data_IF_356140694460
#
_entry.id   IF_356140694460
#
_cell.length_a   1.000
_cell.length_b   1.000
_cell.length_c   1.000
_cell.angle_alpha   90.00
_cell.angle_beta   90.00
_cell.angle_gamma   90.00
#
_symmetry.space_group_name_H-M   'P 1'
#
loop_
_entity.id
_entity.type
_entity.pdbx_description
1 polymer ?
#
# COMPACT_ATOMS: atom_id res chain seq x y z
N UNK A 1 45.88 -24.44 -60.45
CA UNK A 1 44.47 -23.47 -60.15
C UNK A 1 43.18 -24.21 -59.21
N UNK A 2 43.35 -24.89 -58.68
CA UNK A 2 41.90 -26.07 -58.10
C UNK A 2 42.15 -26.44 -56.54
N UNK A 3 43.11 -25.89 -56.02
CA UNK A 3 43.08 -26.13 -54.43
C UNK A 3 42.84 -24.81 -53.71
N UNK A 4 42.72 -23.56 -54.18
CA UNK A 4 42.73 -22.58 -53.29
C UNK A 4 40.87 -22.25 -53.27
N UNK A 5 40.42 -22.52 -54.76
CA UNK A 5 39.06 -22.87 -54.54
C UNK A 5 37.87 -23.73 -53.86
N UNK A 6 38.51 -24.67 -53.83
CA UNK A 6 38.14 -25.85 -52.84
C UNK A 6 38.23 -25.37 -51.67
N UNK A 7 39.14 -24.89 -51.10
CA UNK A 7 39.58 -24.64 -50.12
C UNK A 7 38.51 -23.38 -49.33
N UNK A 8 38.37 -22.61 -50.31
CA UNK A 8 36.97 -21.31 -50.31
C UNK A 8 35.90 -21.56 -50.15
N UNK A 9 35.29 -22.83 -50.63
CA UNK A 9 34.24 -23.35 -50.92
C UNK A 9 33.99 -23.97 -49.45
N UNK A 10 34.85 -24.94 -49.10
CA UNK A 10 34.45 -25.34 -47.76
C UNK A 10 34.68 -24.59 -46.55
N UNK A 11 35.43 -23.38 -46.36
CA UNK A 11 34.97 -22.29 -45.70
C UNK A 11 33.82 -21.46 -45.61
N UNK A 12 33.14 -21.20 -46.70
CA UNK A 12 31.99 -20.82 -46.71
C UNK A 12 30.81 -21.94 -46.47
N UNK A 13 31.18 -23.18 -46.66
CA UNK A 13 29.98 -24.12 -46.10
C UNK A 13 30.52 -24.20 -44.62
N UNK A 14 31.06 -24.07 -44.40
CA UNK A 14 31.57 -24.32 -42.46
C UNK A 14 31.04 -23.38 -41.70
N UNK A 15 31.32 -22.01 -42.34
CA UNK A 15 31.35 -20.48 -41.89
C UNK A 15 29.10 -20.68 -41.52
N UNK A 16 29.06 -20.64 -42.46
CA UNK A 16 27.46 -21.14 -43.17
C UNK A 16 26.79 -22.03 -42.02
N UNK A 17 27.50 -23.06 -41.89
CA UNK A 17 26.80 -23.93 -41.02
C UNK A 17 26.78 -23.11 -39.50
N UNK A 18 28.21 -22.84 -39.11
CA UNK A 18 28.13 -22.11 -37.59
C UNK A 18 27.04 -20.97 -37.32
N UNK A 19 27.11 -20.18 -38.43
CA UNK A 19 25.82 -19.13 -38.42
C UNK A 19 24.73 -19.54 -38.54
N UNK A 20 24.16 -20.83 -38.55
CA UNK A 20 22.81 -21.17 -38.92
C UNK A 20 22.57 -21.96 -37.25
N UNK A 21 23.49 -23.07 -36.60
CA UNK A 21 23.75 -23.40 -35.49
C UNK A 21 23.47 -22.47 -34.57
N UNK A 22 24.60 -20.98 -34.60
CA UNK A 22 24.43 -19.87 -33.52
C UNK A 22 22.91 -19.52 -33.72
N UNK A 23 22.29 -19.16 -35.35
CA UNK A 23 20.59 -18.34 -35.19
C UNK A 23 19.72 -19.64 -34.43
N UNK A 24 19.93 -20.82 -34.15
CA UNK A 24 19.27 -21.70 -34.08
C UNK A 24 19.29 -21.72 -32.46
N UNK A 25 20.15 -21.78 -31.64
CA UNK A 25 20.47 -21.27 -30.53
C UNK A 25 19.65 -19.87 -29.50
N UNK A 26 20.22 -19.13 -30.54
CA UNK A 26 19.44 -17.65 -30.15
C UNK A 26 18.41 -17.90 -29.95
N UNK A 27 17.26 -18.01 -31.45
CA UNK A 27 15.65 -18.27 -31.37
C UNK A 27 15.62 -19.30 -29.97
N UNK A 28 15.66 -20.42 -29.69
CA UNK A 28 15.97 -21.14 -28.51
C UNK A 28 15.96 -20.37 -27.46
N UNK A 29 17.00 -19.76 -26.88
CA UNK A 29 17.06 -19.13 -25.80
C UNK A 29 15.87 -17.55 -25.98
N UNK A 30 15.74 -17.03 -26.70
CA UNK A 30 14.62 -15.85 -26.90
C UNK A 30 13.40 -16.39 -26.41
N UNK A 31 13.05 -17.61 -27.52
CA UNK A 31 11.84 -18.58 -26.93
C UNK A 31 11.40 -18.78 -25.49
N UNK A 32 12.36 -19.25 -24.60
CA UNK A 32 12.69 -19.42 -23.26
C UNK A 32 12.53 -18.51 -22.77
N UNK A 33 12.80 -17.26 -22.94
CA UNK A 33 13.33 -16.07 -22.20
C UNK A 33 11.56 -15.40 -22.05
N UNK A 34 11.12 -15.70 -23.36
CA UNK A 34 9.43 -15.15 -23.59
C UNK A 34 8.39 -15.67 -23.05
N UNK A 35 9.18 -16.91 -22.98
CA UNK A 35 8.29 -17.92 -22.12
C UNK A 35 8.04 -17.71 -20.55
N UNK A 36 9.52 -17.26 -19.35
CA UNK A 36 9.57 -17.15 -18.68
C UNK A 36 8.85 -15.32 -18.69
N UNK A 37 9.17 -14.72 -19.46
CA UNK A 37 8.17 -13.41 -19.15
C UNK A 37 6.36 -13.35 -18.85
N UNK A 38 6.47 -14.53 -20.16
CA UNK A 38 4.68 -14.47 -19.82
C UNK A 38 4.50 -15.12 -18.28
N UNK A 39 5.08 -16.65 -17.85
CA UNK A 39 4.70 -17.10 -16.60
C UNK A 39 5.23 -16.01 -15.50
N UNK A 40 5.91 -15.08 -15.85
CA UNK A 40 6.38 -13.91 -14.70
C UNK A 40 4.64 -13.05 -14.46
N UNK A 41 4.14 -12.82 -15.85
CA UNK A 41 3.15 -11.49 -15.76
C UNK A 41 1.96 -12.40 -15.39
N UNK A 42 1.60 -13.68 -15.44
CA UNK A 42 0.74 -14.17 -15.00
C UNK A 42 0.41 -14.17 -13.66
N UNK A 43 2.35 -14.70 -13.05
CA UNK A 43 2.24 -14.87 -10.96
C UNK A 43 1.90 -13.21 -11.06
N UNK A 44 2.37 -12.44 -11.13
CA UNK A 44 1.76 -11.10 -11.36
C UNK A 44 0.37 -10.70 -11.31
N UNK A 45 -0.14 -11.23 -12.35
CA UNK A 45 -1.39 -11.16 -12.34
C UNK A 45 -2.48 -11.82 -11.19
N UNK A 46 -2.07 -12.96 -10.80
CA UNK A 46 -2.77 -14.30 -10.25
C UNK A 46 -2.55 -13.42 -8.67
N UNK A 47 -1.37 -12.81 -8.31
CA UNK A 47 -1.34 -12.27 -6.95
C UNK A 47 -1.74 -11.15 -7.05
N UNK A 48 -1.70 -10.34 -8.09
CA UNK A 48 -2.44 -8.86 -7.55
C UNK A 48 -4.40 -8.77 -7.33
N UNK A 49 -4.90 -9.94 -8.39
CA UNK A 49 -6.10 -10.47 -8.25
C UNK A 49 -6.45 -11.41 -6.98
N UNK A 50 -5.47 -12.33 -6.52
CA UNK A 50 -5.95 -13.22 -5.29
C UNK A 50 -5.70 -11.73 -4.04
N UNK A 51 -4.64 -10.87 -4.04
CA UNK A 51 -5.13 -9.83 -2.66
C UNK A 51 -6.38 -9.11 -2.93
N UNK A 52 -7.01 -8.76 -4.02
CA UNK A 52 -8.19 -8.09 -3.94
C UNK A 52 -9.35 -8.56 -3.41
N UNK A 53 -9.03 -9.96 -3.85
CA UNK A 53 -9.98 -11.48 -4.13
C UNK A 53 -10.23 -11.03 -1.92
N UNK A 54 -9.31 -11.42 -1.45
CA UNK A 54 -9.04 -11.85 -0.33
C UNK A 54 -9.77 -10.28 0.42
N UNK A 55 -9.59 -9.10 0.37
CA UNK A 55 -9.41 -7.66 0.87
C UNK A 55 -11.18 -7.11 0.45
N UNK A 56 -11.88 -7.51 -0.67
CA UNK A 56 -12.82 -7.03 -1.15
C UNK A 56 -14.48 -7.17 0.01
N UNK A 57 -14.34 -7.68 0.79
CA UNK A 57 -15.73 -7.64 1.72
C UNK A 57 -15.32 -6.88 2.76
N UNK A 58 -13.88 -6.06 2.92
CA UNK A 58 -13.45 -5.25 4.64
C UNK A 58 -13.22 -3.77 3.44
N UNK A 59 -13.91 -3.47 2.23
CA UNK A 59 -14.19 -1.76 2.19
C UNK A 59 -15.07 -1.08 2.00
N UNK A 60 -15.06 -0.28 2.28
CA UNK A 60 -15.97 1.23 2.26
C UNK A 60 -16.07 2.05 1.32
N UNK A 61 -17.14 2.38 0.25
CA UNK A 61 -17.02 3.34 -0.77
C UNK A 61 -17.16 5.05 -0.24
N UNK A 62 -18.16 4.85 0.89
CA UNK A 62 -19.03 6.30 1.58
C UNK A 62 -18.69 6.08 2.66
N UNK A 63 -18.51 7.34 3.10
CA UNK A 63 -18.66 7.72 4.47
C UNK A 63 -19.46 6.88 5.33
N UNK A 64 -20.37 7.13 4.70
CA UNK A 64 -22.26 6.95 5.45
C UNK A 64 -22.33 5.34 5.48
N UNK A 65 -21.52 4.46 4.91
CA UNK A 65 -21.56 2.80 5.03
C UNK A 65 -20.68 2.88 6.37
N UNK A 66 -19.57 3.53 6.63
CA UNK A 66 -18.61 3.32 7.91
C UNK A 66 -19.13 2.90 8.98
N UNK A 67 -18.90 1.35 9.69
CA UNK A 67 -19.08 2.06 11.39
C UNK A 67 -18.63 2.25 12.23
N UNK A 68 -19.07 2.58 13.04
CA UNK A 68 -17.87 3.09 14.20
C UNK A 68 -17.04 2.42 14.68
N UNK A 69 -15.65 3.55 14.53
CA UNK A 69 -14.90 3.09 15.00
C UNK A 69 -14.14 3.69 16.10
N UNK A 70 -13.07 3.15 17.13
CA UNK A 70 -12.22 4.03 17.79
C UNK A 70 -10.97 4.68 17.05
N UNK A 71 -10.35 3.71 16.08
CA UNK A 71 -9.17 4.33 15.96
C UNK A 71 -9.19 4.32 14.44
N UNK A 72 -9.05 5.33 13.40
CA UNK A 72 -8.81 5.46 12.11
C UNK A 72 -7.18 5.77 11.79
N UNK A 73 -6.47 4.90 11.03
CA UNK A 73 -5.65 5.04 10.58
C UNK A 73 -5.08 5.68 9.22
N UNK A 74 -4.73 6.80 9.21
CA UNK A 74 -4.90 7.41 7.97
C UNK A 74 -3.00 7.35 7.84
N UNK A 75 -3.17 6.75 6.52
CA UNK A 75 -1.96 6.09 5.51
C UNK A 75 -1.46 7.42 4.74
N UNK A 76 0.37 8.28 4.72
CA UNK A 76 0.57 8.78 4.51
C UNK A 76 1.08 9.29 3.08
N UNK A 77 1.14 10.31 2.17
CA UNK A 77 1.46 10.92 1.26
C UNK A 77 1.51 11.75 1.52
N UNK A 78 2.56 12.34 0.26
CA UNK A 78 3.13 13.29 -0.21
C UNK A 78 1.86 14.84 -0.32
N UNK A 79 1.56 16.21 0.11
CA UNK A 79 0.83 16.56 0.09
C UNK A 79 0.74 17.41 -0.82
N UNK A 80 2.32 17.51 -1.57
CA UNK A 80 2.37 18.07 -2.75
C UNK A 80 2.92 17.17 -3.86
N UNK A 81 2.75 17.38 -5.06
CA UNK A 81 3.71 16.83 -6.01
C UNK A 81 4.52 18.21 -7.04
N UNK A 82 5.54 18.55 -6.81
CA UNK A 82 6.41 19.29 -6.95
C UNK A 82 5.63 20.86 -6.01
N UNK A 83 4.89 21.89 -7.00
CA UNK A 83 4.00 22.53 -6.50
C UNK A 83 2.60 22.54 -6.35
N UNK A 84 1.69 21.49 -6.88
CA UNK A 84 0.74 20.75 -7.01
C UNK A 84 0.15 20.44 -5.80
N UNK A 85 -1.10 20.78 -5.51
CA UNK A 85 -1.75 19.90 -4.00
C UNK A 85 -2.16 18.20 -4.90
N UNK A 86 -1.86 17.92 -4.05
CA UNK A 86 -2.03 15.95 -4.43
C UNK A 86 -3.11 15.94 -3.83
N UNK A 87 -4.08 15.33 -4.68
CA UNK A 87 -5.12 15.14 -4.91
C UNK A 87 -5.15 12.96 -3.70
N UNK A 88 -4.41 12.28 -3.94
CA UNK A 88 -4.35 11.54 -2.98
C UNK A 88 -4.33 12.01 -1.76
N UNK A 89 -3.51 12.71 -1.54
CA UNK A 89 -3.86 13.77 0.36
C UNK A 89 -5.28 13.98 0.62
N UNK A 90 -5.10 15.18 -0.40
CA UNK A 90 -6.56 15.96 -0.25
C UNK A 90 -7.47 14.88 0.14
N UNK A 91 -7.73 13.75 -0.70
CA UNK A 91 -9.41 12.83 -0.70
C UNK A 91 -9.08 12.26 1.05
N UNK A 92 -7.55 11.84 1.73
CA UNK A 92 -7.83 11.05 2.50
C UNK A 92 -8.07 11.79 3.81
N UNK A 93 -7.45 13.06 4.05
CA UNK A 93 -7.56 14.16 4.97
C UNK A 93 -9.56 14.94 4.78
N UNK A 94 -10.09 14.77 4.03
CA UNK A 94 -11.71 14.96 3.73
C UNK A 94 -11.91 13.96 3.93
N UNK A 95 -11.79 13.23 3.97
CA UNK A 95 -12.85 11.81 4.46
C UNK A 95 -12.05 11.50 6.11
N UNK A 96 -10.65 11.66 6.97
CA UNK A 96 -11.22 11.58 7.63
C UNK A 96 -11.60 12.66 8.89
N UNK A 97 -11.92 14.34 8.16
CA UNK A 97 -12.32 15.29 8.44
C UNK A 97 -14.36 14.60 9.01
N UNK A 98 -14.47 14.44 7.86
CA UNK A 98 -16.10 13.97 7.33
C UNK A 98 -16.09 12.62 8.48
N UNK A 99 -15.29 11.80 8.64
CA UNK A 99 -15.45 10.65 9.93
C UNK A 99 -15.78 11.10 11.31
N UNK A 100 -14.67 12.15 11.21
CA UNK A 100 -15.10 13.15 12.57
C UNK A 100 -16.12 13.57 12.88
N UNK A 101 -16.95 14.19 12.47
CA UNK A 101 -17.70 15.36 11.77
C UNK A 101 -19.29 14.48 11.99
N UNK A 102 -19.03 13.35 12.07
CA UNK A 102 -19.94 12.40 11.63
C UNK A 102 -20.01 11.03 12.96
N UNK A 103 -18.96 11.52 14.04
CA UNK A 103 -18.43 10.53 14.88
C UNK A 103 -18.44 8.73 14.76
N UNK A 104 -18.18 9.22 13.61
CA UNK A 104 -17.73 7.63 12.94
C UNK A 104 -15.83 7.21 13.41
N UNK A 105 -15.64 7.83 13.86
CA UNK A 105 -14.10 7.79 14.70
C UNK A 105 -13.93 8.50 15.53
N UNK A 106 -13.00 8.44 16.64
CA UNK A 106 -12.95 9.06 17.89
C UNK A 106 -11.35 9.42 18.01
N UNK A 107 -10.31 8.39 17.59
CA UNK A 107 -9.23 8.66 17.29
C UNK A 107 -8.68 8.63 16.32
N UNK A 108 -7.32 9.36 15.54
CA UNK A 108 -6.82 9.36 14.38
C UNK A 108 -5.42 8.33 14.54
N UNK A 109 -4.65 7.68 14.27
CA UNK A 109 -3.32 7.62 14.09
C UNK A 109 -2.97 7.91 12.31
N UNK A 110 -2.12 9.05 12.42
CA UNK A 110 -1.49 9.52 11.54
C UNK A 110 0.12 8.77 11.42
N UNK A 111 0.42 7.85 9.94
CA UNK A 111 0.96 7.39 10.13
C UNK A 111 1.84 7.50 8.44
N UNK A 112 3.18 7.35 8.47
CA UNK A 112 3.39 8.59 7.31
C UNK A 112 5.33 8.30 7.63
N UNK A 113 5.76 9.02 6.44
CA UNK A 113 7.62 8.77 6.31
C UNK A 113 7.78 10.28 7.14
N UNK A 114 8.91 10.22 8.11
CA UNK A 114 9.55 11.14 8.57
C UNK A 114 11.22 11.84 7.74
N UNK A 115 11.73 10.62 7.08
CA UNK A 115 13.45 10.23 6.29
C UNK A 115 13.67 11.79 6.14
N UNK A 116 12.80 12.65 5.39
CA UNK A 116 13.30 13.80 5.11
C UNK A 116 12.75 14.52 5.71
N UNK A 117 14.16 15.99 6.03
CA UNK A 117 14.27 16.78 7.01
C UNK A 117 13.39 17.77 6.87
N UNK A 118 12.96 18.11 5.52
CA UNK A 118 12.82 19.07 4.58
C UNK A 118 10.33 18.77 4.96
N UNK A 119 10.49 17.36 5.32
CA UNK A 119 9.12 16.96 5.03
C UNK A 119 8.44 15.98 5.45
N UNK A 120 7.39 15.97 6.78
CA UNK A 120 7.00 15.33 7.79
C UNK A 120 5.53 15.00 7.64
N UNK A 121 5.44 13.87 7.07
CA UNK A 121 3.43 13.15 6.48
C UNK A 121 2.92 13.36 7.77
N UNK A 122 3.61 12.57 9.02
CA UNK A 122 1.83 12.67 9.98
C UNK A 122 1.73 13.90 10.87
N UNK A 123 3.23 14.97 10.81
CA UNK A 123 3.07 15.99 11.16
C UNK A 123 2.23 17.13 10.22
N UNK A 124 2.43 17.16 9.11
CA UNK A 124 1.47 17.75 8.03
C UNK A 124 0.03 17.24 7.73
N UNK A 125 -0.41 16.15 7.80
CA UNK A 125 -1.84 15.77 8.23
C UNK A 125 -2.42 16.45 9.85
N UNK A 126 -1.39 16.06 10.63
CA UNK A 126 -2.28 16.64 11.99
C UNK A 126 -2.37 18.11 11.86
N UNK A 127 -1.53 18.53 10.89
CA UNK A 127 -1.80 20.27 10.83
C UNK A 127 -2.98 20.46 10.33
N UNK A 128 -3.46 19.80 9.32
CA UNK A 128 -4.50 19.82 8.49
C UNK A 128 -5.84 19.47 8.82
N UNK A 129 -6.03 18.40 9.93
CA UNK A 129 -6.66 18.03 10.79
C UNK A 129 -7.16 18.81 12.14
N UNK A 130 -5.90 19.34 12.76
CA UNK A 130 -6.61 20.78 13.94
C UNK A 130 -6.63 21.78 13.33
N UNK A 131 -6.35 22.24 11.76
CA UNK A 131 -7.28 23.15 11.02
C UNK A 131 -8.82 23.49 11.10
N UNK A 132 -9.42 21.80 10.95
CA UNK A 132 -10.43 21.62 10.87
C UNK A 132 -11.23 21.15 12.02
N UNK A 133 -10.49 21.36 13.35
CA UNK A 133 -11.04 21.21 14.64
C UNK A 133 -11.41 20.05 15.31
N UNK A 134 -10.55 19.36 14.68
CA UNK A 134 -10.34 17.89 15.52
C UNK A 134 -9.00 18.15 16.74
N UNK A 135 -9.57 17.45 17.70
CA UNK A 135 -9.18 18.25 18.96
C UNK A 135 -7.50 17.59 18.57
N UNK A 136 -6.54 17.94 19.38
CA UNK A 136 -5.07 17.77 19.63
C UNK A 136 -4.78 16.40 20.11
N UNK A 137 -5.72 16.08 21.48
CA UNK A 137 -5.97 14.70 22.22
C UNK A 137 -5.98 13.47 21.09
N UNK A 138 -7.38 13.80 20.18
CA UNK A 138 -7.31 12.78 19.24
C UNK A 138 -6.32 12.26 18.05
N UNK A 139 -5.15 13.23 18.39
CA UNK A 139 -4.22 12.66 17.14
C UNK A 139 -3.12 12.25 17.41
N UNK A 140 -2.67 11.18 16.91
CA UNK A 140 -1.85 10.20 17.04
C UNK A 140 -0.82 10.23 16.18
N UNK A 141 0.57 9.89 16.42
CA UNK A 141 1.40 10.04 15.07
C UNK A 141 2.57 9.29 14.99
N UNK A 142 2.16 8.59 13.99
CA UNK A 142 3.21 7.51 13.51
C UNK A 142 4.45 7.96 12.65
N UNK A 143 5.50 8.11 13.34
CA UNK A 143 6.77 8.72 12.25
C UNK A 143 7.95 7.86 11.27
N UNK A 144 7.29 6.29 11.88
CA UNK A 144 7.84 5.15 11.34
C UNK A 144 7.03 4.44 10.36
N UNK A 145 6.47 4.99 10.05
CA UNK A 145 5.53 4.37 8.65
C UNK A 145 5.99 4.36 6.94
N UNK A 146 7.10 3.67 7.31
CA UNK A 146 7.82 3.73 5.80
C UNK A 146 7.33 3.30 4.82
N UNK A 147 6.80 2.42 5.64
CA UNK A 147 5.80 0.96 4.43
C UNK A 147 4.69 0.71 4.98
N UNK A 148 3.87 0.19 3.92
CA UNK A 148 2.74 -0.42 4.39
C UNK A 148 2.55 -1.22 5.51
N UNK A 149 3.53 -2.15 5.02
CA UNK A 149 3.91 -3.27 6.42
C UNK A 149 4.01 -2.23 7.81
N UNK A 150 5.11 -1.57 8.08
CA UNK A 150 5.24 -0.54 9.00
C UNK A 150 4.51 -0.17 9.82
N UNK A 151 3.38 0.86 8.95
CA UNK A 151 2.23 1.42 9.45
C UNK A 151 1.30 0.55 10.05
N UNK A 152 0.45 -0.68 9.07
CA UNK A 152 0.01 -1.76 9.80
C UNK A 152 0.27 -2.28 11.31
N UNK A 153 1.53 -2.76 11.19
CA UNK A 153 2.10 -3.47 12.04
C UNK A 153 2.02 -2.83 13.44
N UNK A 154 2.73 -1.62 13.30
CA UNK A 154 2.78 -0.87 14.31
C UNK A 154 1.78 -0.36 14.87
N UNK A 155 1.05 0.03 14.08
CA UNK A 155 -0.45 0.09 14.92
C UNK A 155 -1.02 -0.57 15.88
N UNK A 156 -0.83 -1.85 15.79
CA UNK A 156 -0.87 -3.18 16.67
C UNK A 156 0.31 -2.77 17.99
N UNK A 157 1.60 -2.75 17.45
CA UNK A 157 2.55 -3.36 18.36
C UNK A 157 2.80 -2.14 18.93
N UNK A 158 2.54 -0.99 18.80
CA UNK A 158 3.05 0.41 19.27
C UNK A 158 2.16 1.02 19.91
N UNK A 159 1.03 1.04 18.60
CA UNK A 159 -0.36 2.19 19.93
C UNK A 159 -1.45 1.33 19.99
N UNK A 160 -1.12 -0.04 20.35
CA UNK A 160 -1.82 -1.34 20.86
C UNK A 160 -3.61 -1.05 20.09
N UNK A 161 -3.57 -0.75 18.94
CA UNK A 161 -4.89 -1.19 18.57
C UNK A 161 -5.01 -2.28 17.68
N UNK A 162 -5.97 -3.06 17.62
CA UNK A 162 -6.08 -4.32 16.24
C UNK A 162 -7.04 -4.33 16.19
N UNK A 163 -7.89 -3.33 15.81
CA UNK A 163 -9.82 -2.98 15.35
C UNK A 163 -9.78 -1.79 15.13
N UNK A 164 -9.23 -1.37 13.65
CA UNK A 164 -9.13 0.27 13.34
C UNK A 164 -10.01 0.09 11.66
N UNK A 165 -10.21 1.44 11.70
CA UNK A 165 -10.16 1.77 10.18
C UNK A 165 -8.86 2.37 9.25
N UNK A 166 -9.23 1.65 8.03
CA UNK A 166 -8.08 2.40 7.04
C UNK A 166 -8.32 3.87 6.32
N UNK A 167 -7.54 4.40 5.99
CA UNK A 167 -7.95 5.41 5.19
C UNK A 167 -7.00 5.40 4.70
N UNK A 168 -7.16 5.46 2.48
CA UNK A 168 -6.42 5.38 1.31
C UNK A 168 -7.15 5.14 0.65
N UNK A 169 -6.50 5.49 -0.76
CA UNK A 169 -7.01 4.90 -1.74
C UNK A 169 -7.19 3.00 -2.33
N UNK A 170 -8.50 2.62 -2.87
CA UNK A 170 -8.50 1.49 -2.83
C UNK A 170 -7.32 0.52 -2.74
N UNK A 171 -6.32 0.49 -4.23
CA UNK A 171 -5.86 -0.03 -4.65
C UNK A 171 -4.73 0.01 -3.42
N UNK A 172 -4.32 1.29 -2.48
CA UNK A 172 -3.39 0.91 -1.13
C UNK A 172 -4.46 -0.05 0.10
N UNK A 173 -5.52 0.56 -0.15
CA UNK A 173 -6.22 -0.94 0.93
C UNK A 173 -6.16 -1.60 1.07
N UNK A 174 -6.55 -2.23 -0.79
CA UNK A 174 -6.65 -3.80 -0.68
C UNK A 174 -5.04 -4.32 -0.17
N UNK A 175 -3.81 -3.59 -0.05
CA UNK A 175 -2.65 -4.23 -0.07
C UNK A 175 -2.19 -3.95 1.66
N UNK A 176 -2.76 -3.35 2.47
CA UNK A 176 -2.84 -3.02 4.04
C UNK A 176 -3.79 -3.67 4.22
N UNK A 177 -4.68 -4.26 4.13
CA UNK A 177 -5.72 -5.00 4.58
C UNK A 177 -5.45 -6.35 4.24
N UNK A 178 -4.52 -6.48 3.44
CA UNK A 178 -3.90 -7.91 3.08
C UNK A 178 -2.73 -8.30 4.16
N UNK A 179 -1.89 -7.12 4.44
CA UNK A 179 -1.10 -7.31 5.45
C UNK A 179 -1.54 -7.36 7.03
N UNK A 180 -2.87 -6.93 7.00
CA UNK A 180 -3.82 -6.71 8.45
C UNK A 180 -4.02 -8.15 8.62
N UNK A 181 -4.65 -9.16 7.46
CA UNK A 181 -5.34 -10.17 7.72
C UNK A 181 -4.08 -11.28 8.02
N UNK A 182 -3.53 -11.00 7.00
CA UNK A 182 -1.98 -11.81 7.76
C UNK A 182 -1.35 -11.73 9.22
N UNK A 183 -1.76 -10.46 9.85
CA UNK A 183 -1.34 -10.46 11.16
C UNK A 183 -2.27 -10.34 12.23
N UNK A 184 -3.32 -11.19 11.97
CA UNK A 184 -4.57 -10.89 13.16
C UNK A 184 -5.13 -10.00 13.14
N UNK A 185 -5.05 -8.87 12.62
CA UNK A 185 -5.51 -7.50 12.78
C UNK A 185 -6.91 -7.30 12.27
N UNK A 186 -7.85 -6.83 12.83
CA UNK A 186 -9.53 -6.81 12.45
C UNK A 186 -9.33 -5.37 11.92
N UNK A 187 -8.90 -4.87 10.99
CA UNK A 187 -9.32 -3.93 9.80
C UNK A 187 -10.42 -3.66 8.60
N UNK A 188 -10.99 -2.69 8.67
CA UNK A 188 -11.99 -2.06 7.13
C UNK A 188 -10.88 -0.95 7.19
N UNK A 189 -11.31 -0.74 5.98
CA UNK A 189 -10.39 0.44 5.00
C UNK A 189 -11.79 1.15 3.76
N UNK A 190 -11.74 2.78 4.47
CA UNK A 190 -12.49 3.28 3.54
C UNK A 190 -11.33 3.88 2.03
N UNK A 191 -12.21 3.56 1.18
CA UNK A 191 -11.24 3.83 -0.38
C UNK A 191 -12.20 5.07 -0.41
N UNK A 192 -11.13 5.79 -0.63
CA UNK A 192 -11.58 7.30 -1.06
C UNK A 192 -10.79 7.67 -2.02
N UNK A 193 -11.44 8.37 -3.31
CA UNK A 193 -11.21 8.21 -4.60
C UNK A 193 -9.67 8.72 -5.11
N UNK A 194 -9.16 8.28 -6.29
CA UNK A 194 -7.91 9.03 -6.73
C UNK A 194 -8.11 10.01 -7.62
N UNK A 195 -6.64 10.71 -8.11
CA UNK A 195 -6.82 11.65 -8.79
C UNK A 195 -7.63 12.17 -9.75
N UNK A 196 -8.46 12.54 -10.52
CA UNK A 196 -9.37 13.39 -11.81
C UNK A 196 -8.42 13.21 -12.84
N UNK A 197 -7.36 13.27 -12.78
CA UNK A 197 -6.24 13.35 -13.90
C UNK A 197 -5.39 12.54 -14.12
N UNK A 198 -4.94 11.65 -15.11
CA UNK A 198 -4.01 10.87 -15.22
C UNK A 198 -2.82 10.51 -14.70
N UNK A 199 -3.31 9.44 -13.49
CA UNK A 199 -2.22 8.66 -12.49
C UNK A 199 -2.29 7.08 -12.87
N UNK A 200 -3.32 6.74 -14.16
CA UNK A 200 -3.78 5.21 -13.84
C UNK A 200 -2.92 4.67 -13.92
N UNK A 201 -1.83 4.32 -15.18
CA UNK A 201 -0.83 2.90 -15.74
C UNK A 201 0.20 2.74 -14.73
N UNK A 202 0.39 3.87 -14.45
CA UNK A 202 1.85 3.75 -13.80
C UNK A 202 1.77 3.83 -12.13
N UNK A 203 0.88 4.35 -11.96
CA UNK A 203 0.40 4.18 -10.15
C UNK A 203 -0.28 2.51 -10.29
N UNK A 204 -1.02 1.99 -11.22
CA UNK A 204 -1.32 0.54 -11.04
C UNK A 204 -0.31 -0.39 -11.38
N UNK A 205 0.98 -0.20 -12.25
CA UNK A 205 2.29 -0.98 -12.06
C UNK A 205 2.65 -1.57 -11.08
N UNK A 206 3.02 -0.30 -10.66
CA UNK A 206 3.54 0.23 -9.20
C UNK A 206 2.90 -0.86 -8.20
N UNK A 207 1.36 -0.73 -8.21
CA UNK A 207 0.62 -1.32 -7.31
C UNK A 207 1.14 -2.63 -7.03
N UNK A 208 1.02 -3.26 -8.52
CA UNK A 208 0.90 -4.92 -8.78
C UNK A 208 2.35 -5.27 -8.19
N UNK A 209 3.24 -4.55 -8.49
CA UNK A 209 4.84 -5.25 -7.92
C UNK A 209 4.82 -4.58 -6.11
N UNK A 210 4.36 -3.98 -5.53
CA UNK A 210 3.89 -3.90 -4.47
C UNK A 210 3.23 -4.44 -3.69
N UNK A 211 2.18 -5.38 -4.26
CA UNK A 211 1.31 -6.45 -3.94
C UNK A 211 2.47 -7.40 -4.06
N UNK A 212 2.79 -7.97 -5.27
CA UNK A 212 4.43 -9.48 -4.85
C UNK A 212 4.72 -8.90 -3.93
N UNK A 213 5.48 -7.65 -4.18
CA UNK A 213 6.62 -7.69 -2.68
C UNK A 213 5.94 -7.93 -1.47
N UNK A 214 4.55 -7.62 -0.75
CA UNK A 214 3.64 -7.68 0.17
C UNK A 214 3.86 -9.16 0.52
N UNK A 215 3.44 -9.72 -0.41
CA UNK A 215 3.16 -11.05 -0.23
C UNK A 215 4.79 -12.11 0.30
N UNK A 216 5.75 -11.05 -1.10
CA UNK A 216 7.16 -11.99 -0.52
C UNK A 216 7.77 -11.65 0.75
N UNK A 217 6.97 -10.50 1.14
CA UNK A 217 7.34 -10.31 2.62
C UNK A 217 6.86 -10.47 3.60
N UNK A 218 5.38 -11.45 3.50
CA UNK A 218 4.72 -11.93 4.65
C UNK A 218 4.88 -13.45 4.54
N UNK A 219 5.44 -14.19 3.37
CA UNK A 219 5.18 -15.15 3.44
C UNK A 219 6.78 -16.13 3.08
N UNK A 220 7.82 -15.34 2.79
CA UNK A 220 8.90 -16.41 2.06
C UNK A 220 10.06 -15.05 3.19
N UNK A 221 9.78 -13.94 2.91
CA UNK A 221 11.32 -13.35 4.03
C UNK A 221 10.53 -12.84 5.80
N UNK A 222 9.57 -12.88 5.82
CA UNK A 222 8.72 -13.12 7.07
C UNK A 222 8.87 -11.07 8.21
N UNK A 223 9.54 -10.52 6.48
CA UNK A 223 9.94 -9.16 7.03
C UNK A 223 8.97 -8.37 8.40
N UNK A 224 9.44 -8.00 8.81
CA UNK A 224 9.32 -7.05 10.01
C UNK A 224 9.75 -5.64 10.15
N UNK A 225 8.21 -4.74 10.95
CA UNK A 225 8.76 -3.47 10.89
C UNK A 225 10.27 -2.97 10.80
N UNK A 226 10.24 -2.22 10.19
CA UNK A 226 11.72 -1.39 10.37
C UNK A 226 12.44 -0.76 11.84
N UNK A 227 11.34 -0.52 12.08
CA UNK A 227 11.55 0.08 13.28
C UNK A 227 10.57 0.11 14.56
N UNK A 228 10.72 -0.95 15.49
CA UNK A 228 9.91 -0.71 16.56
C UNK A 228 10.25 0.12 17.81
N UNK A 229 9.38 0.97 18.33
CA UNK A 229 9.97 1.81 19.42
C UNK A 229 9.14 1.32 20.51
N UNK A 230 9.03 1.99 21.74
CA UNK A 230 8.22 1.52 23.44
C UNK A 230 6.65 2.09 22.43
N UNK A 231 5.85 1.84 23.90
CA UNK A 231 4.72 1.46 23.07
C UNK A 231 3.87 3.29 23.47
N UNK A 232 3.03 2.62 22.29
CA UNK A 232 2.09 4.30 23.23
C UNK A 232 0.65 4.26 22.95
N UNK A 233 0.00 3.59 23.53
CA UNK A 233 -1.05 3.07 23.38
C UNK A 233 -2.20 4.47 23.27
N UNK A 234 -3.16 4.01 22.44
CA UNK A 234 -4.12 5.10 21.86
C UNK A 234 -5.15 4.73 22.98
N UNK A 235 -5.42 5.76 23.71
CA UNK A 235 -6.37 5.76 25.53
C UNK A 235 -7.55 5.80 24.24
N UNK A 236 -8.31 4.67 24.68
CA UNK A 236 -10.04 5.22 24.76
C UNK A 236 -10.04 6.30 25.73
N UNK A 237 -10.70 7.34 25.05
CA UNK A 237 -11.12 8.13 26.08
C UNK A 237 -12.62 7.05 27.01
N UNK A 238 -12.67 7.38 28.62
CA UNK A 238 -13.53 6.82 29.47
C UNK A 238 -14.75 7.16 28.58
N UNK A 239 -15.81 6.44 28.63
CA UNK A 239 -16.63 6.16 28.32
C UNK A 239 -17.35 7.33 29.17
N UNK A 240 -17.92 8.57 29.28
CA UNK A 240 -18.81 9.37 29.90
C UNK A 240 -19.72 8.98 30.39
N UNK A 241 -19.74 9.16 31.75
CA UNK A 241 -20.74 8.56 32.70
C UNK A 241 -22.27 8.81 32.50
N UNK A 242 -21.85 9.76 31.79
CA UNK A 242 -23.35 10.71 31.18
C UNK A 242 -24.13 9.86 30.31
N UNK A 243 -23.82 8.89 29.65
CA UNK A 243 -24.16 8.54 28.78
C UNK A 243 -25.16 6.81 29.02
N UNK A 244 -24.42 6.79 30.21
CA UNK A 244 -25.02 5.54 31.15
C UNK A 244 -25.92 5.53 31.88
N UNK A 245 -26.44 7.14 32.07
CA UNK A 245 -27.60 7.59 32.76
C UNK A 245 -28.63 7.96 32.21
N UNK A 246 -28.18 8.39 31.09
CA UNK A 246 -29.65 8.46 29.77
C UNK A 246 -30.46 6.85 29.46
N UNK A 247 -29.65 5.63 29.38
CA UNK A 247 -30.58 4.67 29.40
C UNK A 247 -30.73 3.72 30.65
N UNK A 248 -30.97 4.27 31.51
CA UNK A 248 -31.61 3.79 32.75
C UNK A 248 -32.31 4.82 33.99
N UNK A 249 -33.34 5.02 33.10
CA UNK A 249 -34.70 6.25 33.86
C UNK A 249 -35.06 5.28 35.01
N UNK A 250 -35.04 5.21 36.26
CA UNK A 250 -35.39 4.74 37.03
C UNK A 250 -37.01 5.14 37.61
#
# INVERSE_FOLDING_TARGET
>A
MGTEEQTDLVRNIFQHHLTKTRLNAMVKALKWVCIGLIVLAGALFAIDRWVSYQTQQQLYFSVDDVAPHNVAVVLGTSKYLGKILNEYYVHRIDAAIDLYNQKKVSNFLLSGDNAHRSYNEPWTMKRDLLRAEVPDERIYLDYAGFRTLDSIVRAKEIFDTDNFLIISQQFHCERALFIANFHNIQAKCLAVSGPTKHSGFKVRLREVFARAKAVLDLYITRAQPKFLGPKEPISTPPETSAEISELNPS
#
